data_IF_884925150696
#
_entry.id   IF_884925150696
#
_cell.length_a   1.000
_cell.length_b   1.000
_cell.length_c   1.000
_cell.angle_alpha   90.00
_cell.angle_beta   90.00
_cell.angle_gamma   90.00
#
_symmetry.space_group_name_H-M   'P 1'
#
loop_
_entity.id
_entity.type
_entity.pdbx_description
1 polymer ?
#
# COMPACT_ATOMS: atom_id res chain seq x y z
N UNK A 1 -11.00 36.87 -41.87
CA UNK A 1 -9.84 36.51 -40.88
C UNK A 1 -9.71 35.28 -40.61
N UNK A 2 -8.09 35.09 -40.86
CA UNK A 2 -7.46 34.08 -40.76
C UNK A 2 -7.12 33.59 -40.02
N UNK A 3 -7.28 32.32 -39.71
CA UNK A 3 -6.76 31.83 -38.41
C UNK A 3 -5.34 31.88 -37.77
N UNK A 4 -4.56 32.12 -38.82
CA UNK A 4 -3.05 32.37 -39.01
C UNK A 4 -2.37 33.88 -38.22
N UNK A 5 -3.89 34.45 -38.78
CA UNK A 5 -3.48 36.24 -38.06
C UNK A 5 -3.55 36.39 -36.56
N UNK A 6 -4.63 35.43 -35.99
CA UNK A 6 -5.14 35.26 -34.74
C UNK A 6 -4.48 34.57 -33.75
N UNK A 7 -3.06 33.52 -34.33
CA UNK A 7 -2.43 33.09 -34.01
C UNK A 7 -0.72 33.65 -33.30
N UNK A 8 -1.18 34.54 -34.89
CA UNK A 8 0.30 35.38 -34.68
C UNK A 8 -0.09 36.47 -33.66
N UNK A 9 -1.28 37.22 -33.77
CA UNK A 9 -1.96 37.92 -33.10
C UNK A 9 -1.35 37.44 -30.94
N UNK A 10 -2.31 36.40 -31.21
CA UNK A 10 -2.05 35.58 -29.58
C UNK A 10 -0.75 35.62 -28.92
N UNK A 11 0.61 35.08 -30.02
CA UNK A 11 2.15 34.67 -29.78
C UNK A 11 2.39 36.87 -29.19
N UNK A 12 2.18 37.34 -30.41
CA UNK A 12 2.85 38.59 -29.67
C UNK A 12 2.60 39.36 -28.59
N UNK A 13 1.11 38.94 -28.13
CA UNK A 13 0.43 39.44 -26.80
C UNK A 13 0.80 38.54 -25.77
N UNK A 14 1.36 37.20 -25.73
CA UNK A 14 1.71 36.59 -25.08
C UNK A 14 3.08 37.18 -24.41
N UNK A 15 3.90 37.22 -25.81
CA UNK A 15 5.31 38.08 -25.70
C UNK A 15 5.06 39.06 -24.91
N UNK A 16 4.15 40.12 -25.07
CA UNK A 16 4.15 41.28 -24.34
C UNK A 16 4.10 41.68 -22.87
N UNK A 17 3.51 40.09 -22.28
CA UNK A 17 3.21 40.18 -21.05
C UNK A 17 3.96 39.10 -20.03
N UNK A 18 5.15 38.93 -20.65
CA UNK A 18 6.29 38.20 -19.92
C UNK A 18 6.04 37.43 -18.18
N UNK A 19 5.74 38.59 -17.73
CA UNK A 19 6.00 38.15 -16.32
C UNK A 19 4.56 37.35 -15.78
N UNK A 20 3.55 37.73 -16.12
CA UNK A 20 1.89 37.09 -16.30
C UNK A 20 1.94 35.73 -16.50
N UNK A 21 2.79 35.61 -18.17
CA UNK A 21 2.56 34.09 -18.98
C UNK A 21 3.61 33.17 -18.08
N UNK A 22 4.63 33.73 -17.43
CA UNK A 22 5.75 32.99 -16.61
C UNK A 22 4.97 32.32 -15.37
N UNK A 23 4.41 33.48 -14.25
CA UNK A 23 3.87 32.78 -13.41
C UNK A 23 2.81 32.19 -13.80
N UNK A 24 1.89 31.85 -14.63
CA UNK A 24 0.79 30.90 -15.05
C UNK A 24 1.55 29.64 -15.52
N UNK A 25 2.99 29.80 -16.16
CA UNK A 25 3.19 28.36 -16.35
C UNK A 25 3.48 27.96 -14.95
N UNK A 26 4.36 28.29 -14.28
CA UNK A 26 5.13 27.76 -13.24
C UNK A 26 3.78 27.29 -12.43
N UNK A 27 2.86 28.19 -12.08
CA UNK A 27 1.65 27.66 -12.21
C UNK A 27 1.00 26.16 -12.05
N UNK A 28 0.65 26.13 -13.82
CA UNK A 28 0.28 24.64 -13.76
C UNK A 28 0.71 23.96 -14.23
N UNK A 29 2.80 24.43 -14.23
CA UNK A 29 3.27 23.27 -14.04
C UNK A 29 3.84 22.43 -12.80
N UNK A 30 3.69 23.23 -11.37
CA UNK A 30 3.77 22.62 -10.00
C UNK A 30 2.32 22.34 -9.90
N UNK A 31 1.33 22.97 -10.27
CA UNK A 31 -0.17 21.96 -10.22
C UNK A 31 -0.21 20.56 -10.37
N UNK A 32 0.60 20.33 -11.73
CA UNK A 32 -0.09 18.72 -12.35
C UNK A 32 0.83 18.20 -11.76
N UNK A 33 2.33 19.07 -11.74
CA UNK A 33 3.50 17.73 -10.99
C UNK A 33 2.88 17.40 -9.49
N UNK A 34 2.07 18.18 -8.11
CA UNK A 34 1.92 18.00 -7.28
C UNK A 34 0.49 16.76 -7.03
N UNK A 35 -0.13 17.14 -8.11
CA UNK A 35 -0.99 16.06 -8.49
C UNK A 35 -0.58 14.69 -8.76
N UNK A 36 0.50 14.27 -9.61
CA UNK A 36 0.81 13.49 -10.29
C UNK A 36 1.89 12.48 -8.74
N UNK A 37 2.47 13.54 -8.35
CA UNK A 37 3.48 12.89 -7.21
C UNK A 37 2.67 12.09 -6.10
N UNK A 38 1.16 12.95 -5.38
CA UNK A 38 0.30 12.79 -5.00
C UNK A 38 0.04 10.90 -5.34
N UNK A 39 -0.49 11.31 -6.67
CA UNK A 39 -0.91 10.10 -7.00
C UNK A 39 -0.24 8.58 -6.94
N UNK A 40 0.92 8.86 -7.45
CA UNK A 40 2.06 8.02 -7.64
C UNK A 40 2.05 7.50 -5.94
N UNK A 41 2.49 8.54 -4.88
CA UNK A 41 2.58 7.98 -3.30
C UNK A 41 1.69 7.30 -2.78
N UNK A 42 0.42 7.85 -3.54
CA UNK A 42 -0.44 6.97 -3.00
C UNK A 42 -0.92 5.47 -2.99
N UNK A 43 -0.53 5.49 -4.49
CA UNK A 43 -0.49 3.98 -5.32
C UNK A 43 0.56 2.98 -4.64
N UNK A 44 1.60 3.70 -4.66
CA UNK A 44 2.93 3.24 -4.14
C UNK A 44 2.77 2.81 -2.93
N UNK A 45 1.98 3.34 -2.03
CA UNK A 45 1.83 3.21 -0.39
C UNK A 45 0.71 2.07 -0.07
N UNK A 46 -0.14 1.85 -0.79
CA UNK A 46 -1.42 1.60 -1.17
C UNK A 46 -1.30 -0.11 -1.52
N UNK A 47 0.06 -0.54 -2.68
CA UNK A 47 0.75 -1.49 -3.16
C UNK A 47 1.58 -1.71 -1.73
N UNK A 48 2.21 -1.05 -1.06
CA UNK A 48 2.85 -1.74 0.06
C UNK A 48 2.53 -1.89 1.37
N UNK A 49 1.26 -1.40 1.71
CA UNK A 49 0.12 -2.08 2.53
C UNK A 49 -0.22 -3.24 2.53
N UNK A 50 -1.01 -3.28 0.87
CA UNK A 50 -1.63 -4.57 0.98
C UNK A 50 -0.45 -5.63 1.27
N UNK A 51 0.92 -5.50 0.44
CA UNK A 51 1.98 -6.75 0.43
C UNK A 51 2.26 -7.04 1.67
N UNK A 52 2.50 -5.94 2.62
CA UNK A 52 2.95 -6.33 3.81
C UNK A 52 1.38 -6.69 4.82
N UNK A 53 0.40 -6.35 4.88
CA UNK A 53 -0.91 -7.11 5.41
C UNK A 53 -0.85 -8.36 4.68
N UNK A 54 -0.99 -9.14 3.30
CA UNK A 54 -0.65 -10.09 3.03
C UNK A 54 0.35 -11.03 3.93
N UNK A 55 1.44 -10.87 3.35
CA UNK A 55 2.14 -11.23 4.33
C UNK A 55 1.74 -11.71 5.75
N UNK A 56 1.26 -10.66 6.34
CA UNK A 56 0.83 -10.71 7.70
C UNK A 56 -0.73 -11.56 7.69
N UNK A 57 -0.44 -13.16 6.78
CA UNK A 57 -1.75 -13.28 6.41
C UNK A 57 -2.65 -12.98 7.16
N UNK A 58 -3.63 -12.56 6.58
CA UNK A 58 -5.11 -12.06 7.55
C UNK A 58 -5.85 -12.84 7.80
N UNK A 59 -5.55 -14.22 7.54
CA UNK A 59 -6.28 -15.91 8.22
C UNK A 59 -4.87 -16.26 8.89
N UNK A 60 -3.94 -16.28 9.30
CA UNK A 60 -3.28 -17.07 10.00
C UNK A 60 -4.13 -16.62 11.88
N UNK A 61 -4.08 -17.65 11.87
CA UNK A 61 -4.47 -17.89 14.10
C UNK A 61 -3.37 -18.47 14.42
N UNK A 62 -2.66 -17.93 15.14
CA UNK A 62 -1.54 -18.19 16.38
C UNK A 62 -1.72 -18.30 17.89
N UNK A 63 -1.45 -19.85 17.99
CA UNK A 63 -1.93 -20.40 19.29
C UNK A 63 -0.72 -20.49 20.01
N UNK A 64 -0.52 -19.51 21.14
CA UNK A 64 0.51 -19.47 21.69
C UNK A 64 -0.05 -20.06 22.94
N UNK A 65 1.26 -21.61 23.74
CA UNK A 65 0.83 -21.51 25.09
C UNK A 65 1.59 -21.16 26.24
N UNK A 66 1.21 -20.65 26.44
CA UNK A 66 2.41 -19.90 28.34
C UNK A 66 2.06 -20.85 29.06
N UNK A 67 3.05 -21.71 29.89
CA UNK A 67 3.00 -22.40 31.11
C UNK A 67 2.90 -21.31 32.04
N UNK A 68 1.76 -22.32 33.49
CA UNK A 68 2.06 -21.73 34.59
C UNK A 68 3.33 -22.54 35.37
N UNK A 69 3.59 -21.98 36.78
CA UNK A 69 4.58 -22.40 37.61
C UNK A 69 4.54 -24.31 37.35
N UNK A 70 3.12 -24.53 37.96
CA UNK A 70 2.85 -25.18 38.22
C UNK A 70 3.04 -27.02 36.71
N UNK A 71 2.67 -26.27 35.60
CA UNK A 71 2.89 -27.21 34.29
C UNK A 71 4.35 -27.08 34.47
N UNK A 72 4.86 -26.10 34.37
CA UNK A 72 6.83 -25.97 34.29
C UNK A 72 7.27 -27.38 34.86
N UNK A 73 6.47 -28.00 36.44
CA UNK A 73 7.12 -28.90 37.04
C UNK A 73 6.57 -30.16 36.98
N UNK A 74 5.07 -29.92 35.77
CA UNK A 74 4.98 -31.53 35.33
C UNK A 74 5.06 -32.00 33.99
N UNK A 75 5.91 -31.57 33.51
CA UNK A 75 6.58 -32.00 32.11
C UNK A 75 5.76 -32.29 31.24
N UNK A 76 4.59 -31.75 31.00
CA UNK A 76 3.78 -31.92 30.26
C UNK A 76 3.83 -30.89 28.51
N UNK A 77 4.13 -32.09 27.61
CA UNK A 77 4.32 -31.09 26.19
C UNK A 77 2.78 -30.51 26.12
N UNK A 78 3.16 -29.48 25.92
CA UNK A 78 1.26 -28.47 25.48
C UNK A 78 1.04 -28.56 23.87
N UNK A 79 0.99 -29.25 22.76
CA UNK A 79 0.63 -29.44 22.04
C UNK A 79 1.24 -31.20 21.41
N UNK A 80 0.14 -31.86 21.70
CA UNK A 80 -0.29 -33.40 20.65
C UNK A 80 -0.14 -33.01 18.98
N UNK A 81 0.37 -33.95 18.67
CA UNK A 81 0.22 -34.19 17.08
C UNK A 81 -1.02 -34.41 16.67
N UNK A 82 -2.48 -35.40 17.31
CA UNK A 82 -3.32 -35.04 17.38
C UNK A 82 -4.30 -33.98 17.21
N UNK A 83 -3.88 -32.95 17.98
CA UNK A 83 -4.23 -31.47 17.95
C UNK A 83 -4.39 -30.76 16.52
N UNK A 84 -2.62 -30.98 15.90
CA UNK A 84 -3.25 -30.17 14.55
C UNK A 84 -3.72 -31.32 13.49
N UNK A 85 -4.19 -32.20 14.15
CA UNK A 85 -4.89 -33.49 12.70
C UNK A 85 -6.59 -32.84 13.01
N UNK A 86 -7.35 -32.35 14.31
CA UNK A 86 -8.46 -31.94 14.90
C UNK A 86 -8.59 -30.50 13.95
N UNK A 87 -7.62 -29.92 13.66
CA UNK A 87 -7.85 -28.69 13.09
C UNK A 87 -7.41 -28.83 12.21
N UNK A 88 -7.05 -29.90 11.02
CA UNK A 88 -7.24 -30.01 9.69
C UNK A 88 -8.61 -30.41 9.06
N UNK A 89 -9.55 -30.94 9.60
CA UNK A 89 -10.91 -31.34 9.50
C UNK A 89 -11.73 -30.11 9.79
N UNK A 90 -11.44 -28.66 10.06
CA UNK A 90 -12.06 -27.93 10.56
C UNK A 90 -12.29 -26.95 8.78
N UNK A 91 -12.91 -26.30 7.82
CA UNK A 91 -13.54 -25.76 7.16
C UNK A 91 -13.33 -24.75 7.08
N UNK A 92 -11.90 -24.10 5.70
CA UNK A 92 -11.36 -22.95 6.55
C UNK A 92 -9.75 -22.95 6.91
N UNK A 93 -9.09 -24.11 7.21
CA UNK A 93 -8.08 -24.52 7.70
C UNK A 93 -7.48 -24.42 6.41
N UNK A 94 -6.31 -24.33 5.72
CA UNK A 94 -5.07 -23.83 4.73
C UNK A 94 -3.79 -24.61 5.77
N UNK A 95 -2.97 -25.05 4.97
CA UNK A 95 -1.67 -25.89 5.87
C UNK A 95 -0.70 -24.77 5.93
N UNK A 96 -0.30 -24.47 6.62
CA UNK A 96 0.99 -24.04 7.01
C UNK A 96 1.57 -24.66 8.41
N UNK A 97 3.09 -25.00 8.22
CA UNK A 97 3.96 -25.66 9.10
C UNK A 97 3.81 -25.23 10.93
N UNK A 98 3.86 -26.14 11.29
CA UNK A 98 4.67 -25.15 12.17
C UNK A 98 6.05 -25.73 12.41
N UNK A 99 6.48 -23.95 12.10
CA UNK A 99 7.89 -23.96 11.93
C UNK A 99 8.35 -24.20 13.44
N UNK A 100 9.24 -25.20 13.45
CA UNK A 100 9.93 -25.40 14.98
C UNK A 100 10.97 -24.48 15.23
#
# INVERSE_FOLDING_TARGET
>A
MNFYELIRCAILNLRAHKLRVFLTMIGIIIGIASVVAILSIGAGLQAQVSDSTVSESVNTLRVTYEPDEQSMMQWEPPFRYQDFRALENIDGVEKDGAEQ
#
